data_IF_014982190058
#
_entry.id   IF_014982190058
#
_cell.length_a   1.000
_cell.length_b   1.000
_cell.length_c   1.000
_cell.angle_alpha   90.00
_cell.angle_beta   90.00
_cell.angle_gamma   90.00
#
_symmetry.space_group_name_H-M   'P 1'
#
loop_
_entity.id
_entity.type
_entity.pdbx_description
1 polymer ?
#
# COMPACT_ATOMS: atom_id res chain seq x y z
N UNK A 1 -1.97 10.37 11.66
CA UNK A 1 -2.73 9.72 10.72
C UNK A 1 -2.66 10.15 9.45
N UNK A 2 -3.08 9.66 8.28
CA UNK A 2 -3.05 10.10 7.05
C UNK A 2 -4.66 9.61 6.10
N UNK A 3 -4.53 9.93 5.23
CA UNK A 3 -5.80 9.73 4.28
C UNK A 3 -5.78 8.42 3.29
N UNK A 4 -5.99 7.64 2.54
CA UNK A 4 -5.91 7.12 1.77
C UNK A 4 -7.00 7.24 0.56
N UNK A 5 -6.72 7.97 -0.79
CA UNK A 5 -7.90 7.53 -1.70
C UNK A 5 -8.19 6.72 -2.82
N UNK A 6 -8.20 6.19 -3.31
CA UNK A 6 -8.48 5.16 -4.66
C UNK A 6 -8.59 6.02 -6.00
N UNK A 7 -7.62 5.78 -6.84
CA UNK A 7 -7.54 6.53 -8.45
C UNK A 7 -8.98 6.33 -9.29
N UNK A 8 -9.80 6.11 -8.99
CA UNK A 8 -11.08 5.49 -9.76
C UNK A 8 -11.60 7.38 -9.66
N UNK A 9 -11.25 8.09 -8.09
CA UNK A 9 -12.41 9.77 -7.67
C UNK A 9 -11.44 10.31 -9.63
N UNK A 10 -12.53 11.34 -9.95
CA UNK A 10 -11.86 12.17 -10.28
C UNK A 10 -10.54 13.11 -9.98
N UNK A 11 -9.99 13.61 -10.68
CA UNK A 11 -9.22 14.61 -10.52
C UNK A 11 -8.84 15.61 -9.75
N UNK A 12 -10.06 16.36 -10.41
CA UNK A 12 -10.93 17.33 -9.65
C UNK A 12 -10.96 17.31 -8.04
N UNK A 13 -11.61 15.80 -7.72
CA UNK A 13 -12.31 15.15 -6.50
C UNK A 13 -11.14 15.62 -5.74
N UNK A 14 -10.31 14.65 -6.41
CA UNK A 14 -9.26 14.31 -5.31
C UNK A 14 -7.89 15.31 -5.10
N UNK A 15 -7.76 16.60 -6.31
CA UNK A 15 -7.23 17.34 -5.33
C UNK A 15 -8.26 18.45 -4.72
N UNK A 16 -9.50 18.53 -3.88
CA UNK A 16 -10.09 18.92 -3.16
C UNK A 16 -10.58 18.04 -1.85
N UNK A 17 -9.97 16.74 -2.07
CA UNK A 17 -9.65 16.07 -0.90
C UNK A 17 -8.25 16.38 -0.49
N UNK A 18 -7.70 15.89 -1.08
CA UNK A 18 -5.86 16.44 -0.54
C UNK A 18 -5.76 17.90 -0.21
N UNK A 19 -6.13 18.87 -0.52
CA UNK A 19 -6.50 20.28 0.43
C UNK A 19 -7.44 20.32 1.50
N UNK A 20 -8.53 19.65 1.89
CA UNK A 20 -9.09 19.19 2.92
C UNK A 20 -8.78 18.48 3.89
N UNK A 21 -7.78 17.58 3.30
CA UNK A 21 -6.62 16.67 4.32
C UNK A 21 -5.58 17.39 4.43
N UNK A 22 -5.40 18.53 4.27
CA UNK A 22 -4.19 19.44 5.03
C UNK A 22 -4.96 20.02 5.55
N UNK A 23 -6.03 20.91 4.95
CA UNK A 23 -6.22 21.89 6.39
C UNK A 23 -7.07 21.30 7.27
N UNK A 24 -7.40 20.07 7.54
CA UNK A 24 -8.13 19.22 8.46
C UNK A 24 -6.95 18.57 9.28
N UNK A 25 -5.28 18.94 9.55
CA UNK A 25 -4.31 18.89 9.95
C UNK A 25 -4.10 16.87 9.72
N UNK A 26 -4.29 16.21 9.12
CA UNK A 26 -3.69 14.75 8.42
C UNK A 26 -2.76 14.67 8.03
N UNK A 27 -1.54 14.82 9.37
CA UNK A 27 -0.39 15.05 9.62
C UNK A 27 0.26 13.49 8.97
N UNK A 28 -0.10 12.69 8.83
CA UNK A 28 0.29 11.11 8.57
C UNK A 28 0.03 11.44 6.85
N UNK A 29 -0.15 12.43 6.33
CA UNK A 29 -0.35 12.52 4.97
C UNK A 29 -1.55 11.93 3.54
N UNK A 30 -1.15 12.80 2.56
CA UNK A 30 -2.09 11.79 1.60
C UNK A 30 -1.88 11.00 0.82
N UNK A 31 -2.13 9.42 0.47
CA UNK A 31 -2.05 8.13 -0.36
C UNK A 31 -2.76 8.17 -1.07
N UNK A 32 -2.21 7.84 -2.44
CA UNK A 32 -3.15 7.32 -3.77
C UNK A 32 -2.80 5.45 -3.86
N UNK A 33 -3.64 4.53 -3.79
CA UNK A 33 -3.42 3.53 -4.00
C UNK A 33 -3.94 3.37 -5.26
N UNK A 34 -2.82 2.23 -6.08
CA UNK A 34 -2.86 2.07 -7.22
C UNK A 34 -3.71 0.32 -7.36
N UNK A 35 -4.97 0.60 -8.36
CA UNK A 35 -5.71 -0.56 -8.07
C UNK A 35 -5.66 -0.70 -9.92
N UNK A 36 -5.12 -0.26 -10.69
CA UNK A 36 -5.41 -0.57 -12.14
C UNK A 36 -6.77 -0.68 -12.90
N UNK A 37 -7.28 -2.10 -13.33
CA UNK A 37 -8.28 -2.31 -13.68
C UNK A 37 -9.39 -2.75 -13.04
N UNK A 38 -8.84 -3.27 -11.70
CA UNK A 38 -9.65 -3.87 -10.61
C UNK A 38 -11.02 -3.18 -10.06
N UNK A 39 -11.52 -1.87 -10.13
CA UNK A 39 -12.62 -1.46 -10.04
C UNK A 39 -13.60 -1.65 -11.27
N UNK A 40 -13.10 -2.21 -12.46
CA UNK A 40 -14.11 -1.97 -13.45
C UNK A 40 -14.75 -2.90 -13.22
N UNK A 41 -15.12 -3.87 -12.18
CA UNK A 41 -15.85 -4.67 -11.81
C UNK A 41 -16.68 -4.04 -10.81
N UNK A 42 -16.77 -3.32 -10.10
CA UNK A 42 -17.81 -2.38 -9.48
C UNK A 42 -18.31 -1.15 -10.68
N UNK A 43 -17.96 -0.74 -12.15
CA UNK A 43 -18.31 -0.18 -12.76
C UNK A 43 -17.66 1.14 -12.61
N UNK A 44 -16.33 1.00 -12.09
CA UNK A 44 -15.73 2.52 -11.32
C UNK A 44 -13.84 2.21 -12.72
N UNK A 45 -13.36 3.36 -12.83
CA UNK A 45 -12.87 3.39 -13.71
C UNK A 45 -11.15 4.32 -13.44
N UNK A 46 -10.02 2.99 -12.49
CA UNK A 46 -9.08 3.92 -12.14
C UNK A 46 -7.92 4.38 -12.81
N UNK A 47 -7.63 5.69 -12.55
CA UNK A 47 -6.37 6.46 -13.29
C UNK A 47 -5.25 5.87 -12.88
N UNK A 48 -4.07 6.12 -13.80
CA UNK A 48 -2.72 5.79 -13.46
C UNK A 48 -2.49 6.97 -11.82
N UNK A 49 -1.72 5.79 -11.14
CA UNK A 49 -1.35 6.62 -9.60
C UNK A 49 -1.04 7.59 -9.56
N UNK A 50 0.06 7.64 -10.58
CA UNK A 50 1.35 9.10 -10.47
C UNK A 50 0.48 9.94 -10.94
N UNK A 51 -0.28 10.01 -11.86
CA UNK A 51 -0.78 10.96 -12.38
C UNK A 51 -1.72 11.60 -11.36
N UNK A 52 -2.58 10.68 -10.85
CA UNK A 52 -3.26 10.98 -9.44
C UNK A 52 -2.56 12.08 -8.29
N UNK A 53 -1.67 10.98 -7.99
CA UNK A 53 -0.80 11.98 -7.11
C UNK A 53 0.04 12.83 -7.20
N UNK A 54 0.58 13.63 -8.72
CA UNK A 54 0.67 14.60 -9.08
C UNK A 54 -0.55 16.00 -8.51
N UNK A 55 -2.06 15.45 -9.42
CA UNK A 55 -3.03 16.16 -8.73
C UNK A 55 -3.05 16.52 -7.69
N UNK A 56 -3.01 15.59 -6.89
CA UNK A 56 -3.04 16.07 -5.53
C UNK A 56 -1.87 16.60 -4.51
N UNK A 57 -0.30 16.14 -5.25
CA UNK A 57 0.19 16.83 -4.73
C UNK A 57 0.43 18.63 -5.13
N UNK A 58 -0.14 18.82 -6.51
CA UNK A 58 -0.68 20.03 -7.02
C UNK A 58 -0.77 21.00 -6.24
N UNK A 59 -2.09 20.48 -4.86
CA UNK A 59 -3.23 21.08 -4.28
C UNK A 59 -2.83 21.15 -2.70
N UNK A 60 -1.61 20.73 -2.52
CA UNK A 60 -0.80 20.38 -1.11
C UNK A 60 0.17 21.30 -1.17
N UNK A 61 0.58 21.09 0.02
CA UNK A 61 2.03 22.38 0.44
C UNK A 61 3.33 22.11 1.55
N UNK A 62 2.57 21.12 2.42
CA UNK A 62 3.31 20.83 3.66
C UNK A 62 2.63 19.23 3.84
N UNK A 63 1.77 18.27 3.83
CA UNK A 63 1.51 16.84 3.99
C UNK A 63 2.50 16.19 2.77
N UNK A 64 2.84 14.59 3.48
CA UNK A 64 3.63 14.59 2.78
C UNK A 64 2.10 13.14 1.92
N UNK A 65 3.07 13.49 0.85
CA UNK A 65 2.27 12.81 -0.49
C UNK A 65 3.03 11.28 -0.25
N UNK A 66 1.66 10.59 -1.03
CA UNK A 66 3.03 8.41 -0.90
C UNK A 66 1.84 7.83 -2.15
N UNK A 67 2.43 7.10 -2.60
CA UNK A 67 1.75 5.65 -2.74
C UNK A 67 1.22 4.64 -1.88
N UNK A 68 0.04 3.61 -2.05
CA UNK A 68 0.39 2.87 -1.13
C UNK A 68 -1.06 1.13 -1.64
N UNK A 69 0.10 0.92 -2.91
CA UNK A 69 1.28 0.65 -2.68
C UNK A 69 1.08 0.50 -4.46
N UNK A 70 2.40 0.76 -5.54
CA UNK A 70 2.43 0.38 -6.67
C UNK A 70 3.52 -0.42 -6.66
N UNK A 71 3.34 -1.34 -8.25
CA UNK A 71 3.87 -2.82 -8.10
C UNK A 71 5.10 -2.64 -9.05
N UNK A 72 6.58 -3.25 -8.65
CA UNK A 72 7.43 -3.77 -9.85
C UNK A 72 7.19 -4.31 -11.25
N UNK A 73 5.92 -5.36 -10.93
CA UNK A 73 5.37 -6.13 -11.71
C UNK A 73 4.50 -5.20 -12.98
N UNK A 74 4.61 -3.86 -12.89
CA UNK A 74 3.44 -2.96 -13.40
C UNK A 74 4.17 -2.46 -14.36
N UNK A 75 5.74 -2.12 -14.29
CA UNK A 75 6.62 -1.03 -14.62
C UNK A 75 8.03 -1.28 -14.49
N UNK A 76 9.13 -1.15 -15.17
CA UNK A 76 10.26 -1.53 -15.09
C UNK A 76 10.83 -0.93 -14.22
N UNK A 77 11.91 -1.07 -13.31
CA UNK A 77 12.74 -0.26 -11.74
C UNK A 77 12.63 1.30 -12.46
N UNK A 78 13.66 1.26 -13.49
CA UNK A 78 13.63 2.51 -13.89
C UNK A 78 12.86 3.59 -14.46
N UNK A 79 11.55 3.07 -15.07
CA UNK A 79 10.73 4.06 -15.29
C UNK A 79 9.77 4.31 -14.16
N UNK A 80 9.70 3.47 -13.12
CA UNK A 80 9.25 3.90 -11.72
C UNK A 80 10.43 4.87 -10.44
N UNK A 81 11.35 5.13 -11.48
CA UNK A 81 12.21 5.73 -10.48
C UNK A 81 12.30 7.22 -10.80
N UNK A 82 12.36 6.99 -12.38
CA UNK A 82 11.65 8.60 -13.43
C UNK A 82 10.29 9.20 -12.54
N UNK A 83 9.40 8.28 -12.50
CA UNK A 83 8.16 9.08 -12.05
C UNK A 83 8.14 9.30 -10.55
N UNK A 84 8.89 8.47 -9.45
CA UNK A 84 9.19 8.86 -8.29
C UNK A 84 9.87 10.22 -8.40
N UNK A 85 10.96 10.60 -9.19
CA UNK A 85 11.72 11.54 -9.14
C UNK A 85 10.98 12.73 -9.71
N UNK A 86 10.29 12.70 -10.43
CA UNK A 86 9.21 13.91 -10.74
C UNK A 86 8.08 14.38 -9.54
N UNK A 87 7.68 13.34 -8.84
CA UNK A 87 6.98 13.44 -8.04
C UNK A 87 7.15 14.31 -7.20
N UNK A 88 8.62 13.64 -6.51
CA UNK A 88 9.63 14.24 -5.53
C UNK A 88 10.01 15.68 -5.68
N UNK A 89 10.13 16.16 -6.86
CA UNK A 89 10.51 17.47 -7.54
C UNK A 89 9.26 18.32 -6.35
N UNK A 90 8.20 17.74 -7.36
CA UNK A 90 6.68 18.13 -7.98
C UNK A 90 6.45 18.54 -6.03
N UNK A 91 6.40 17.35 -5.52
CA UNK A 91 6.17 17.99 -4.00
C UNK A 91 6.80 18.63 -3.00
N UNK A 92 7.76 19.06 -3.33
CA UNK A 92 9.51 19.35 -2.80
C UNK A 92 9.89 18.46 -1.54
N UNK A 93 10.44 17.41 -1.75
CA UNK A 93 10.96 16.67 -1.30
C UNK A 93 9.76 15.53 -0.53
N UNK A 94 8.71 15.63 -0.60
CA UNK A 94 7.16 15.58 0.47
C UNK A 94 7.18 13.52 0.24
N UNK A 95 7.37 13.36 -0.99
CA UNK A 95 6.91 12.10 -1.58
C UNK A 95 7.66 10.87 -0.56
N UNK A 96 6.83 10.22 -0.53
CA UNK A 96 7.20 8.78 -0.23
C UNK A 96 6.76 7.51 -1.04
N UNK A 97 7.65 6.86 -1.50
CA UNK A 97 7.35 5.82 -2.77
C UNK A 97 7.02 4.34 -1.80
N UNK A 98 5.63 3.84 -2.15
CA UNK A 98 5.43 2.66 -1.66
C UNK A 98 5.20 1.72 -2.60
N UNK A 99 5.93 0.68 -2.34
CA UNK A 99 6.32 -0.58 -3.11
C UNK A 99 5.76 -2.16 -2.56
N UNK A 100 5.02 -3.09 -3.48
CA UNK A 100 4.03 -3.57 -3.08
C UNK A 100 3.80 -5.39 -4.18
N UNK A 101 3.77 -6.14 -4.20
CA UNK A 101 2.86 -7.41 -4.57
C UNK A 101 1.76 -6.34 -5.67
N UNK A 102 0.85 -6.02 -5.03
CA UNK A 102 -0.24 -5.48 -5.86
C UNK A 102 -0.79 -6.70 -6.56
N UNK A 103 -1.13 -7.58 -5.96
CA UNK A 103 -1.89 -8.96 -6.51
C UNK A 103 -2.79 -8.76 -7.31
N UNK A 104 -4.08 -7.88 -6.60
CA UNK A 104 -5.32 -7.37 -6.99
C UNK A 104 -4.89 -6.60 -8.56
N UNK A 105 -4.24 -5.70 -8.30
CA UNK A 105 -4.23 -4.72 -9.55
C UNK A 105 -3.68 -5.72 -11.08
N UNK A 106 -2.71 -6.45 -10.89
CA UNK A 106 -1.67 -7.46 -11.90
C UNK A 106 -2.39 -8.51 -11.94
N UNK A 107 -3.86 -8.81 -11.31
CA UNK A 107 -4.40 -9.85 -12.30
C UNK A 107 -5.07 -10.07 -13.41
N UNK A 108 -5.64 -8.41 -13.74
CA UNK A 108 -6.17 -8.27 -14.91
C UNK A 108 -4.85 -8.35 -16.30
N UNK A 109 -3.67 -8.29 -15.36
CA UNK A 109 -2.51 -8.38 -16.56
C UNK A 109 -1.82 -10.06 -17.42
N UNK A 110 -2.77 -10.86 -16.55
CA UNK A 110 -2.65 -12.33 -16.75
C UNK A 110 -1.15 -12.61 -16.78
N UNK A 111 -0.32 -12.40 -15.66
CA UNK A 111 0.32 -12.51 -14.55
C UNK A 111 -0.08 -14.18 -14.02
N UNK A 112 1.37 -14.83 -14.04
CA UNK A 112 0.77 -16.38 -13.45
C UNK A 112 1.36 -16.43 -12.29
N UNK A 113 0.46 -15.93 -10.97
CA UNK A 113 0.71 -15.00 -10.07
C UNK A 113 1.34 -16.49 -9.17
N UNK A 114 1.41 -17.91 -9.36
CA UNK A 114 1.80 -18.82 -8.76
C UNK A 114 3.40 -18.81 -9.12
N UNK A 115 4.16 -18.08 -9.97
CA UNK A 115 5.40 -17.91 -10.92
C UNK A 115 6.25 -16.58 -10.29
N UNK A 116 4.87 -15.81 -9.29
CA UNK A 116 5.82 -14.96 -8.81
C UNK A 116 6.79 -14.93 -7.54
N UNK A 117 8.24 -14.19 -7.67
CA UNK A 117 9.29 -14.24 -6.54
C UNK A 117 8.80 -13.07 -6.39
N UNK A 118 8.35 -12.47 -5.20
CA UNK A 118 8.12 -11.26 -4.75
C UNK A 118 9.21 -10.60 -4.64
N UNK A 119 9.98 -11.22 -3.02
CA UNK A 119 10.97 -10.58 -2.11
C UNK A 119 12.41 -10.33 -3.25
N UNK A 120 12.89 -11.18 -4.18
CA UNK A 120 13.86 -10.45 -5.23
C UNK A 120 13.60 -9.55 -6.33
N UNK A 121 12.54 -10.17 -6.36
CA UNK A 121 12.19 -8.54 -7.65
C UNK A 121 11.45 -7.46 -6.51
N UNK A 122 11.31 -7.64 -5.32
CA UNK A 122 11.49 -6.25 -4.96
C UNK A 122 12.71 -5.86 -4.19
N UNK A 123 13.65 -6.90 -4.13
CA UNK A 123 15.17 -6.25 -3.77
C UNK A 123 15.30 -5.57 -4.62
N UNK A 124 15.42 -6.53 -6.18
CA UNK A 124 16.32 -5.77 -7.48
C UNK A 124 15.60 -4.85 -7.61
N UNK A 125 14.29 -4.18 -8.05
CA UNK A 125 13.09 -3.07 -7.84
C UNK A 125 14.09 -1.92 -6.97
N UNK A 126 13.95 -2.02 -5.75
CA UNK A 126 14.55 -0.98 -4.62
C UNK A 126 16.07 -0.46 -5.12
N UNK A 127 16.96 -1.59 -5.24
CA UNK A 127 18.52 -1.54 -5.70
C UNK A 127 18.87 -0.67 -6.64
N UNK A 128 17.86 -0.98 -7.66
CA UNK A 128 17.75 -0.06 -8.91
C UNK A 128 17.33 1.26 -8.90
N UNK A 129 16.21 1.37 -8.35
CA UNK A 129 15.44 2.75 -7.92
C UNK A 129 16.73 3.71 -7.27
N UNK A 130 17.31 3.03 -6.32
CA UNK A 130 18.08 3.69 -5.40
C UNK A 130 19.41 4.65 -6.04
N UNK A 131 19.85 3.20 -6.72
CA UNK A 131 21.27 3.86 -7.66
C UNK A 131 20.47 5.00 -8.95
N UNK A 132 19.58 4.43 -9.44
CA UNK A 132 18.96 6.22 -10.06
C UNK A 132 18.68 7.40 -9.16
N UNK A 133 18.20 6.72 -8.13
CA UNK A 133 18.06 8.53 -6.77
C UNK A 133 19.62 9.00 -6.60
N UNK A 134 20.60 7.83 -6.42
CA UNK A 134 21.57 8.59 -5.99
C UNK A 134 22.38 9.36 -7.09
N UNK A 135 22.08 9.54 -8.59
CA UNK A 135 22.54 10.03 -9.57
C UNK A 135 23.83 9.72 -9.98
N UNK A 136 24.18 8.75 -9.47
CA UNK A 136 25.77 8.06 -9.63
C UNK A 136 25.49 7.10 -11.19
N UNK A 137 26.86 6.94 -11.71
CA UNK A 137 26.64 6.14 -12.62
C UNK A 137 26.52 4.52 -12.57
N UNK A 138 25.88 3.63 -13.20
CA UNK A 138 26.03 1.87 -12.55
C UNK A 138 25.34 1.19 -13.75
N UNK A 139 25.80 0.31 -13.58
CA UNK A 139 25.45 -0.90 -14.05
C UNK A 139 25.20 -2.40 -12.91
N UNK A 140 23.98 -2.58 -13.07
CA UNK A 140 22.97 -3.79 -12.81
C UNK A 140 22.57 -4.78 -13.23
N UNK A 141 23.06 -6.07 -13.16
CA UNK A 141 22.27 -7.22 -13.40
C UNK A 141 21.90 -8.81 -12.80
N UNK A 142 20.72 -8.34 -12.56
CA UNK A 142 19.88 -9.26 -11.40
C UNK A 142 19.43 -10.45 -12.30
N UNK A 143 18.39 -11.29 -11.35
CA UNK A 143 17.99 -12.36 -12.13
C UNK A 143 16.54 -11.93 -13.14
N UNK A 144 16.20 -10.78 -12.58
CA UNK A 144 14.92 -10.15 -13.12
C UNK A 144 15.29 -8.99 -13.73
N UNK A 145 15.58 -7.75 -13.62
CA UNK A 145 16.32 -6.78 -13.94
C UNK A 145 17.41 -6.79 -14.44
N UNK A 146 17.62 -5.89 -15.56
CA UNK A 146 19.46 -5.47 -16.04
C UNK A 146 18.95 -3.92 -16.07
N UNK A 147 19.74 -3.32 -15.71
CA UNK A 147 20.10 -1.65 -16.36
C UNK A 147 21.04 -1.04 -16.14
N UNK A 148 21.70 -0.35 -16.84
CA UNK A 148 23.09 0.57 -17.20
C UNK A 148 22.33 2.03 -17.23
N UNK A 149 22.70 2.96 -16.19
CA UNK A 149 22.91 4.29 -16.08
C UNK A 149 23.91 4.78 -16.43
N UNK A 150 24.47 6.31 -17.09
CA UNK A 150 25.05 7.39 -16.80
C UNK A 150 24.90 8.19 -15.90
N UNK A 151 26.16 8.85 -15.02
CA UNK A 151 26.06 9.48 -14.33
C UNK A 151 24.51 10.98 -14.26
N UNK A 152 24.07 10.90 -13.44
CA UNK A 152 23.20 12.49 -13.37
C UNK A 152 22.97 13.05 -12.35
N UNK A 153 23.88 14.24 -12.83
CA UNK A 153 23.85 15.22 -11.66
C UNK A 153 22.58 15.78 -11.18
N UNK A 154 21.78 15.21 -9.81
CA UNK A 154 20.75 15.66 -9.44
C UNK A 154 20.87 17.04 -8.57
N UNK A 155 22.00 17.24 -7.94
CA UNK A 155 21.63 18.72 -7.52
C UNK A 155 21.62 20.00 -8.15
N UNK A 156 21.59 19.66 -9.75
CA UNK A 156 21.10 20.84 -11.16
C UNK A 156 19.69 21.39 -10.59
N UNK A 157 19.32 20.22 -10.21
CA UNK A 157 17.68 20.20 -10.33
C UNK A 157 17.12 20.09 -8.86
N UNK A 158 17.47 20.74 -8.48
CA UNK A 158 17.37 20.50 -6.57
C UNK A 158 16.48 18.97 -6.20
N UNK A 159 17.04 17.86 -6.78
CA UNK A 159 16.33 16.58 -6.46
C UNK A 159 16.89 15.83 -5.36
N UNK A 160 16.45 15.22 -4.22
CA UNK A 160 16.44 14.36 -3.18
C UNK A 160 17.48 12.87 -3.96
N UNK A 161 18.45 13.06 -3.60
CA UNK A 161 19.40 11.47 -3.91
C UNK A 161 18.66 10.28 -3.15
N UNK A 162 18.23 10.87 -2.15
CA UNK A 162 17.32 9.61 -1.21
C UNK A 162 15.75 9.81 -1.42
N UNK A 163 15.15 8.99 -1.55
CA UNK A 163 13.75 8.93 -1.59
C UNK A 163 13.23 7.68 -1.00
N UNK A 164 12.47 7.97 0.29
CA UNK A 164 11.97 6.91 1.21
C UNK A 164 10.98 5.85 0.47
N UNK A 165 11.47 4.44 0.31
CA UNK A 165 10.98 3.37 -0.08
C UNK A 165 10.11 2.78 0.64
N UNK A 166 9.02 2.68 1.45
CA UNK A 166 8.24 1.43 1.84
C UNK A 166 7.97 0.38 1.67
N UNK A 167 7.47 -0.67 1.67
CA UNK A 167 7.41 -2.18 1.16
C UNK A 167 5.97 -2.29 1.83
N UNK A 168 4.96 -2.45 0.93
CA UNK A 168 3.80 -3.17 1.47
C UNK A 168 4.18 -4.32 1.22
N UNK A 169 3.61 -4.94 3.01
CA UNK A 169 3.83 -6.39 3.08
C UNK A 169 2.85 -7.16 4.13
N UNK A 170 2.47 -8.26 3.22
CA UNK A 170 1.28 -8.70 4.04
C UNK A 170 1.56 -10.38 5.05
N UNK A 171 2.55 -10.68 4.30
CA UNK A 171 2.96 -12.20 4.29
C UNK A 171 4.51 -11.94 5.29
N UNK A 172 5.06 -12.88 5.89
CA UNK A 172 6.25 -12.96 6.85
C UNK A 172 7.61 -12.36 6.03
N UNK A 173 7.81 -12.84 4.91
CA UNK A 173 8.79 -12.80 3.64
C UNK A 173 8.69 -11.64 3.33
N UNK A 174 7.73 -10.66 2.78
CA UNK A 174 7.78 -9.58 2.47
C UNK A 174 7.90 -8.21 3.90
N UNK A 175 7.70 -8.65 5.02
CA UNK A 175 7.56 -7.88 6.33
C UNK A 175 9.69 -8.31 6.88
N UNK A 176 10.05 -9.10 6.20
CA UNK A 176 11.02 -9.06 6.62
C UNK A 176 12.06 -8.57 5.63
N UNK A 177 11.44 -8.33 4.57
CA UNK A 177 12.36 -7.56 3.54
C UNK A 177 12.31 -5.97 3.66
N UNK A 178 11.10 -5.49 4.27
CA UNK A 178 11.18 -4.50 4.64
C UNK A 178 11.86 -4.24 5.76
N UNK A 179 12.18 -4.79 6.72
CA UNK A 179 13.26 -5.16 7.94
C UNK A 179 14.39 -4.88 7.24
N UNK A 180 15.07 -5.35 6.56
CA UNK A 180 16.01 -5.67 5.76
C UNK A 180 16.68 -4.43 5.36
N UNK A 181 15.49 -3.76 4.54
CA UNK A 181 16.27 -2.62 3.12
C UNK A 181 15.40 -1.76 2.96
N UNK A 182 14.65 -1.66 3.82
CA UNK A 182 13.50 -0.59 3.08
C UNK A 182 13.17 0.66 4.72
N UNK A 183 12.83 2.05 4.25
CA UNK A 183 12.35 2.44 4.93
C UNK A 183 11.07 3.10 5.93
N UNK A 184 10.34 1.65 5.19
CA UNK A 184 8.84 2.15 6.75
C UNK A 184 8.51 0.20 6.19
N UNK A 185 7.51 0.08 6.50
CA UNK A 185 6.24 -1.61 6.21
C UNK A 185 5.28 -0.69 6.08
N UNK A 186 3.99 -0.94 5.51
CA UNK A 186 2.95 -0.64 5.12
C UNK A 186 2.01 -1.68 5.11
N UNK A 187 0.77 -1.96 5.57
CA UNK A 187 0.34 -3.17 5.95
C UNK A 187 -1.17 -2.86 5.15
N UNK A 188 -1.65 -3.71 4.51
CA UNK A 188 -3.07 -4.08 4.33
C UNK A 188 -4.54 -3.65 4.60
N UNK A 189 -5.32 -3.43 4.51
CA UNK A 189 -6.61 -3.58 5.41
C UNK A 189 -7.11 -4.38 5.93
N UNK A 190 -7.83 -4.24 7.00
CA UNK A 190 -7.96 -5.35 7.85
C UNK A 190 -6.46 -4.97 9.13
N UNK A 191 -5.80 -4.05 9.50
CA UNK A 191 -4.73 -4.42 10.28
C UNK A 191 -5.29 -4.48 11.43
N UNK A 192 -5.22 -5.64 12.42
CA UNK A 192 -5.48 -5.23 13.78
C UNK A 192 -4.27 -5.08 14.40
N UNK A 193 -4.25 -4.85 15.80
CA UNK A 193 -3.57 -4.50 16.51
C UNK A 193 -1.91 -5.71 16.69
N UNK A 194 -2.86 -6.75 16.54
CA UNK A 194 -2.29 -8.25 16.93
C UNK A 194 -1.32 -8.56 16.15
N UNK A 195 -1.90 -8.08 14.30
CA UNK A 195 -1.52 -8.35 13.03
C UNK A 195 -0.40 -7.30 13.17
N UNK A 196 -0.84 -5.95 14.00
CA UNK A 196 1.36 -5.16 14.04
C UNK A 196 1.79 -5.44 14.50
N UNK A 197 1.55 -6.14 15.31
CA UNK A 197 2.76 -7.17 16.40
C UNK A 197 3.55 -8.15 15.58
N UNK A 198 2.57 -9.05 15.17
CA UNK A 198 2.89 -10.17 14.26
C UNK A 198 3.89 -8.89 13.45
N UNK A 199 3.75 -8.78 12.30
CA UNK A 199 4.59 -7.73 11.44
C UNK A 199 5.46 -7.44 11.57
N UNK A 200 5.35 -6.35 12.97
CA UNK A 200 6.95 -5.84 13.13
C UNK A 200 8.28 -6.78 14.02
N UNK A 201 7.55 -8.03 14.26
CA UNK A 201 8.69 -8.73 14.58
C UNK A 201 9.00 -10.04 13.83
N UNK A 202 8.42 -9.72 12.60
CA UNK A 202 9.07 -10.26 11.27
C UNK A 202 9.68 -9.67 10.58
N UNK A 203 9.60 -7.85 10.68
CA UNK A 203 10.48 -6.95 10.38
C UNK A 203 11.36 -7.03 11.07
N UNK A 204 11.58 -6.89 12.52
CA UNK A 204 13.13 -6.86 13.38
C UNK A 204 13.34 -8.04 12.63
N UNK A 205 13.08 -9.30 12.27
CA UNK A 205 13.56 -10.49 12.66
C UNK A 205 14.53 -10.18 11.03
N UNK A 206 13.73 -9.32 9.85
CA UNK A 206 14.35 -9.14 8.82
C UNK A 206 15.64 -8.50 9.11
N UNK A 207 15.58 -7.49 10.13
CA UNK A 207 16.61 -6.23 10.09
C UNK A 207 18.07 -7.13 10.95
N UNK A 208 17.77 -7.59 11.58
CA UNK A 208 18.71 -8.84 12.54
C UNK A 208 19.21 -9.55 11.64
N UNK A 209 18.42 -10.08 10.60
CA UNK A 209 19.70 -11.14 9.85
C UNK A 209 20.18 -10.53 8.68
N UNK A 210 20.06 -8.92 8.54
CA UNK A 210 21.11 -8.03 7.47
C UNK A 210 21.95 -7.12 8.79
N UNK A 211 21.65 -7.72 9.74
CA UNK A 211 23.05 -6.62 10.92
C UNK A 211 22.63 -5.22 10.73
N UNK A 212 21.27 -5.06 11.02
CA UNK A 212 20.53 -3.54 10.80
C UNK A 212 19.60 -3.19 11.91
N UNK A 213 20.72 -2.28 12.51
CA UNK A 213 19.20 -1.98 13.65
C UNK A 213 18.25 -0.19 13.39
N UNK A 214 17.09 -0.93 13.21
CA UNK A 214 16.06 -0.02 13.19
C UNK A 214 15.69 0.88 14.06
N UNK A 215 15.70 2.31 13.91
CA UNK A 215 15.11 3.49 14.99
C UNK A 215 13.66 2.89 15.55
N UNK A 216 13.85 3.73 16.76
CA UNK A 216 12.81 3.19 17.28
C UNK A 216 11.27 3.85 17.33
N UNK A 217 11.31 4.46 15.94
CA UNK A 217 10.06 5.26 15.34
C UNK A 217 9.87 4.81 13.74
N UNK A 218 10.52 3.80 13.66
CA UNK A 218 10.36 3.36 12.15
C UNK A 218 8.96 3.25 11.33
N UNK A 219 8.85 3.80 10.81
CA UNK A 219 7.45 3.59 9.73
C UNK A 219 6.64 2.53 9.90
N UNK A 220 5.60 2.20 10.02
CA UNK A 220 4.79 1.33 10.34
C UNK A 220 3.50 1.75 9.96
N UNK A 221 3.12 2.18 8.44
CA UNK A 221 1.53 2.31 8.48
C UNK A 221 0.68 1.12 8.32
N UNK A 222 -0.96 1.53 8.78
CA UNK A 222 -1.43 0.12 8.71
C UNK A 222 -3.00 0.72 7.90
N UNK A 223 -3.47 0.28 7.04
CA UNK A 223 -5.04 0.90 6.40
C UNK A 223 -6.27 0.13 7.51
N UNK A 224 -6.68 0.90 7.86
CA UNK A 224 -7.80 1.32 8.84
C UNK A 224 -9.14 1.23 7.84
N UNK A 225 -10.05 1.26 8.04
CA UNK A 225 -11.05 1.13 7.41
C UNK A 225 -12.23 2.49 8.54
N UNK A 226 -12.65 3.57 8.01
CA UNK A 226 -13.22 4.08 8.77
C UNK A 226 -14.46 5.27 8.28
N UNK A 227 -15.42 5.41 9.32
CA UNK A 227 -16.57 5.74 8.62
C UNK A 227 -17.13 7.04 9.81
N UNK A 228 -17.38 7.96 9.49
CA UNK A 228 -17.54 9.18 10.49
C UNK A 228 -19.40 9.70 9.99
N UNK A 229 -20.25 9.65 10.80
CA UNK A 229 -21.89 10.18 10.32
C UNK A 229 -22.61 10.76 11.33
N UNK A 230 -23.17 11.77 11.84
CA UNK A 230 -23.95 12.28 12.63
C UNK A 230 -24.80 10.78 13.02
N UNK A 231 -25.27 10.54 12.03
CA UNK A 231 -25.77 8.71 12.76
C UNK A 231 -25.07 7.61 12.66
N UNK A 232 -24.61 7.29 13.82
CA UNK A 232 -23.38 6.55 13.95
C UNK A 232 -23.98 5.12 13.76
N UNK A 233 -25.77 4.68 13.43
CA UNK A 233 -26.00 3.79 12.63
C UNK A 233 -25.64 3.16 11.23
N UNK A 234 -25.74 4.64 10.47
CA UNK A 234 -24.76 4.44 9.56
C UNK A 234 -23.98 4.41 8.84
N UNK A 235 -23.04 4.98 10.01
CA UNK A 235 -21.18 4.57 9.96
C UNK A 235 -21.33 3.01 10.10
N UNK A 236 -21.41 2.57 11.32
CA UNK A 236 -21.62 1.07 11.56
C UNK A 236 -21.80 0.33 10.17
N UNK A 237 -23.01 0.62 9.45
CA UNK A 237 -23.65 -0.27 8.30
C UNK A 237 -22.26 0.08 7.19
N UNK A 238 -21.79 1.09 6.98
CA UNK A 238 -21.40 1.28 6.21
C UNK A 238 -19.82 0.31 6.12
N UNK A 239 -19.66 0.73 7.24
CA UNK A 239 -17.80 0.03 8.24
C UNK A 239 -18.49 -2.08 7.67
N UNK A 240 -19.61 -2.00 7.93
CA UNK A 240 -19.58 -3.58 7.72
C UNK A 240 -19.21 -4.09 6.23
N UNK A 241 -20.24 -3.33 5.57
CA UNK A 241 -20.21 -3.27 4.14
C UNK A 241 -18.87 -3.64 3.59
N UNK A 242 -18.18 -2.84 4.14
CA UNK A 242 -16.28 -2.50 3.42
C UNK A 242 -15.51 -3.38 4.12
N UNK A 243 -16.21 -4.12 5.56
CA UNK A 243 -14.94 -4.75 6.29
C UNK A 243 -15.43 -6.56 5.52
N UNK A 244 -16.64 -6.70 5.15
CA UNK A 244 -17.10 -7.81 4.79
C UNK A 244 -16.66 -8.39 3.24
N UNK A 245 -16.75 -7.40 2.62
CA UNK A 245 -16.05 -7.41 0.94
C UNK A 245 -14.33 -7.27 1.15
N UNK A 246 -14.15 -6.95 2.13
CA UNK A 246 -12.84 -7.32 2.12
C UNK A 246 -12.19 -8.68 2.71
N UNK A 247 -13.18 -9.05 3.59
CA UNK A 247 -12.57 -10.61 4.12
C UNK A 247 -13.27 -11.15 2.81
N UNK A 248 -13.84 -11.61 2.46
CA UNK A 248 -14.09 -12.05 1.13
C UNK A 248 -13.04 -12.05 0.28
N UNK A 249 -12.56 -11.04 -0.40
CA UNK A 249 -11.09 -10.55 -0.88
C UNK A 249 -9.99 -11.57 -0.86
N UNK A 250 -9.75 -11.83 0.93
CA UNK A 250 -8.81 -12.13 1.57
C UNK A 250 -8.92 -13.66 1.07
N UNK A 251 -10.35 -13.96 1.48
CA UNK A 251 -10.43 -15.35 1.51
C UNK A 251 -10.18 -15.94 -0.12
N UNK A 252 -10.72 -15.43 -0.62
CA UNK A 252 -10.86 -16.00 -2.29
C UNK A 252 -9.59 -16.09 -2.51
N UNK A 253 -8.92 -14.79 -2.70
CA UNK A 253 -6.89 -14.54 -3.41
C UNK A 253 -5.75 -14.47 -2.93
N UNK A 254 -5.99 -15.59 -1.60
CA UNK A 254 -4.75 -15.63 -0.41
C UNK A 254 -4.89 -17.00 -0.08
N UNK A 255 -4.09 -17.75 -0.77
CA UNK A 255 -3.69 -19.16 0.26
C UNK A 255 -3.01 -19.26 1.53
N UNK A 256 -3.39 -19.16 2.92
CA UNK A 256 -3.41 -18.65 4.02
C UNK A 256 -2.95 -17.15 4.21
N UNK A 257 -4.36 -16.75 4.12
CA UNK A 257 -3.62 -15.12 4.66
C UNK A 257 -3.50 -14.81 6.19
N UNK A 258 -2.38 -14.16 6.00
CA UNK A 258 -1.85 -14.14 7.45
C UNK A 258 -2.39 -12.96 8.19
N UNK A 259 -3.77 -12.28 7.35
CA UNK A 259 -3.73 -10.73 8.03
C UNK A 259 -5.17 -11.45 8.92
N UNK A 260 -5.88 -12.38 8.41
CA UNK A 260 -7.16 -12.91 8.50
C UNK A 260 -6.39 -13.82 10.60
N UNK A 261 -5.26 -14.52 9.99
CA UNK A 261 -5.07 -15.94 10.89
C UNK A 261 -3.88 -14.87 11.97
N UNK A 262 -3.20 -13.48 11.44
CA UNK A 262 -2.87 -12.55 12.47
C UNK A 262 -3.37 -11.47 13.32
N UNK A 263 -5.08 -11.90 12.85
CA UNK A 263 -6.10 -10.91 13.48
C UNK A 263 -6.44 -11.21 14.64
N UNK A 264 -5.98 -11.93 15.53
CA UNK A 264 -6.31 -12.42 16.91
C UNK A 264 -7.65 -13.02 17.09
N UNK A 265 -8.56 -13.20 16.10
CA UNK A 265 -9.81 -14.19 15.94
C UNK A 265 -9.04 -15.56 15.66
N UNK A 266 -10.65 -16.50 16.13
CA UNK A 266 -9.96 -18.14 16.00
C UNK A 266 -10.61 -18.38 14.34
N UNK A 267 -9.69 -18.91 14.07
CA UNK A 267 -9.91 -19.32 12.51
C UNK A 267 -11.76 -19.78 12.18
N UNK A 268 -12.07 -20.14 12.68
CA UNK A 268 -13.78 -20.95 13.03
C UNK A 268 -14.83 -19.28 12.30
N UNK A 269 -14.54 -18.32 12.80
CA UNK A 269 -14.71 -16.67 12.80
C UNK A 269 -15.02 -16.20 11.22
N UNK A 270 -14.11 -17.19 10.38
CA UNK A 270 -14.40 -16.86 8.95
C UNK A 270 -15.25 -17.94 8.01
N UNK A 271 -15.39 -19.00 8.95
CA UNK A 271 -16.57 -20.36 8.05
C UNK A 271 -17.51 -19.67 7.75
N UNK A 272 -18.38 -18.63 7.93
CA UNK A 272 -19.36 -17.76 7.38
C UNK A 272 -19.48 -17.68 6.04
N UNK A 273 -18.09 -16.71 6.24
CA UNK A 273 -17.62 -16.39 4.57
C UNK A 273 -16.89 -17.63 4.03
N UNK A 274 -16.25 -18.31 4.31
CA UNK A 274 -16.56 -19.53 3.52
C UNK A 274 -17.40 -20.00 2.91
N UNK A 275 -18.77 -20.09 3.92
CA UNK A 275 -19.42 -20.55 3.17
C UNK A 275 -20.30 -19.95 2.19
N UNK A 276 -20.41 -18.51 2.46
CA UNK A 276 -21.24 -17.59 1.49
C UNK A 276 -20.44 -17.48 0.20
N UNK A 277 -18.91 -17.29 -0.12
CA UNK A 277 -18.08 -17.86 -1.24
C UNK A 277 -18.54 -19.00 -1.76
N UNK A 278 -19.01 -20.40 -1.14
CA UNK A 278 -19.37 -21.66 -1.82
C UNK A 278 -20.28 -21.52 -2.05
N UNK A 279 -21.50 -20.88 -2.00
CA UNK A 279 -22.68 -20.73 -2.27
C UNK A 279 -23.26 -20.11 -2.64
N UNK A 280 -22.02 -18.77 -3.67
CA UNK A 280 -22.08 -18.10 -4.27
C UNK A 280 -23.00 -16.80 -3.80
N UNK A 281 -22.85 -16.17 -2.63
CA UNK A 281 -23.84 -15.33 -2.02
C UNK A 281 -22.77 -14.13 -1.32
N UNK A 282 -21.59 -13.78 -1.78
CA UNK A 282 -20.02 -13.59 -1.49
C UNK A 282 -20.58 -11.80 -1.39
N UNK A 283 -21.61 -11.21 -2.36
CA UNK A 283 -22.19 -9.72 -2.25
C UNK A 283 -22.93 -9.68 -1.10
N UNK A 284 -23.33 -10.63 -0.30
CA UNK A 284 -24.01 -9.97 0.86
C UNK A 284 -23.87 -10.25 2.17
N UNK A 285 -22.27 -10.41 2.33
CA UNK A 285 -21.65 -10.54 3.66
C UNK A 285 -21.78 -9.23 4.85
N UNK A 286 -22.31 -8.57 4.32
CA UNK A 286 -22.06 -7.12 5.65
C UNK A 286 -23.25 -8.33 6.84
N UNK A 287 -24.28 -8.63 7.01
CA UNK A 287 -24.48 -9.09 8.26
C UNK A 287 -23.75 -10.21 8.60
N UNK A 288 -22.95 -10.64 8.24
CA UNK A 288 -21.76 -11.88 8.75
C UNK A 288 -20.49 -11.12 9.59
N UNK A 289 -20.21 -9.62 9.39
CA UNK A 289 -19.59 -9.25 10.39
C UNK A 289 -19.99 -9.06 11.50
N UNK A 290 -19.39 -9.43 12.45
CA UNK A 290 -19.86 -9.31 13.77
C UNK A 290 -19.49 -8.07 14.53
N UNK A 291 -19.77 -7.23 15.48
CA UNK A 291 -19.23 -6.03 16.42
C UNK A 291 -17.79 -6.03 16.50
N UNK A 292 -17.20 -7.68 17.19
CA UNK A 292 -15.99 -7.98 17.41
C UNK A 292 -14.95 -7.53 16.69
N UNK A 293 -15.36 -8.27 14.75
CA UNK A 293 -14.84 -7.71 13.85
C UNK A 293 -14.72 -6.02 13.54
N UNK A 294 -15.83 -5.42 13.81
CA UNK A 294 -15.71 -4.09 13.58
C UNK A 294 -14.49 -3.54 14.33
N UNK A 295 -14.59 -3.86 15.82
CA UNK A 295 -14.15 -3.08 17.28
C UNK A 295 -12.19 -3.27 16.58
N UNK A 296 -11.99 -4.54 15.80
CA UNK A 296 -11.00 -4.71 15.48
C UNK A 296 -10.48 -4.52 14.00
N UNK A 297 -11.03 -4.25 13.29
CA UNK A 297 -10.18 -3.88 11.87
C UNK A 297 -10.81 -1.97 11.69
N UNK A 298 -12.06 -1.54 12.20
CA UNK A 298 -12.39 -0.52 11.77
C UNK A 298 -12.32 0.87 12.89
N UNK A 299 -12.32 1.92 12.47
CA UNK A 299 -12.54 3.35 13.57
C UNK A 299 -14.21 3.48 13.22
N UNK A 300 -15.04 4.04 14.26
CA UNK A 300 -16.55 4.28 13.80
C UNK A 300 -16.79 5.57 14.88
N UNK A 301 -16.92 6.56 14.40
CA UNK A 301 -17.31 8.09 14.85
C UNK A 301 -19.04 8.30 14.50
N UNK A 302 -19.60 8.49 15.56
CA UNK A 302 -20.88 9.11 15.24
C UNK A 302 -21.08 10.32 16.18
#
# INVERSE_FOLDING_TARGET
VGIIFKSYESLKSIQAYARQSEESGFSGGFWIAEAYHWFRQYGLEARGCFTTLAAATMATRTIPIGLVITSPYMRHPTIQASECAAIDELSNGRFIMGIGVGKVGIEYLEYDTDKMKPVPVHHESMEIMRRIFSGRQFSYKGEFFESSMPPFDRATGGLRTEIPIYVGATGPFMQRLAGRESDGMLLAGLTSPAFVRYARDNMRKGAEQAGRTLPADFPVGGVILAACSKDGAKAKTATRSYTGTYIVNKLRNIKNDTILAGSGLPDSSWDPFRKAIADGTQDKVAHLVTDEMQRRFTVISG
#
